data_IF_764365226339
#
_entry.id   IF_764365226339
#
_cell.length_a   1.000
_cell.length_b   1.000
_cell.length_c   1.000
_cell.angle_alpha   90.00
_cell.angle_beta   90.00
_cell.angle_gamma   90.00
#
_symmetry.space_group_name_H-M   'P 1'
#
loop_
_entity.id
_entity.type
_entity.pdbx_description
1 polymer ?
#
# COMPACT_ATOMS: atom_id res chain seq x y z
N UNK A 1 -60.22 -8.00 -45.46
CA UNK A 1 -59.69 -7.45 -44.20
C UNK A 1 -59.06 -8.25 -43.34
N UNK A 2 -57.59 -8.44 -43.72
CA UNK A 2 -56.50 -9.44 -42.77
C UNK A 2 -56.03 -8.67 -41.68
N UNK A 3 -56.51 -9.42 -40.57
CA UNK A 3 -56.36 -8.61 -39.04
C UNK A 3 -54.78 -8.89 -38.84
N UNK A 4 -53.70 -8.59 -39.29
CA UNK A 4 -52.30 -8.67 -39.06
C UNK A 4 -52.61 -8.33 -37.15
N UNK A 5 -51.91 -9.66 -36.96
CA UNK A 5 -52.04 -10.04 -34.96
C UNK A 5 -50.43 -9.29 -35.10
N UNK A 6 -50.11 -8.45 -34.28
CA UNK A 6 -48.85 -8.15 -33.95
C UNK A 6 -48.03 -8.65 -33.00
N UNK A 7 -47.60 -9.16 -32.69
CA UNK A 7 -47.08 -10.26 -31.53
C UNK A 7 -45.96 -9.33 -30.97
N UNK A 8 -46.20 -8.76 -29.88
CA UNK A 8 -45.04 -7.99 -29.23
C UNK A 8 -44.55 -8.96 -28.22
N UNK A 9 -43.53 -9.45 -28.63
CA UNK A 9 -42.43 -9.95 -27.61
C UNK A 9 -41.86 -9.39 -26.41
N UNK A 10 -42.10 -10.20 -25.87
CA UNK A 10 -42.40 -9.39 -24.11
C UNK A 10 -41.21 -9.59 -23.71
N UNK A 11 -39.81 -8.81 -23.84
CA UNK A 11 -38.48 -9.20 -23.33
C UNK A 11 -38.49 -8.61 -21.67
N UNK A 12 -37.99 -10.29 -20.81
CA UNK A 12 -38.32 -10.43 -20.13
C UNK A 12 -36.89 -9.22 -19.46
N UNK A 13 -37.22 -8.30 -17.99
CA UNK A 13 -35.82 -7.86 -17.70
C UNK A 13 -34.61 -8.94 -17.37
N UNK A 14 -33.68 -8.85 -17.81
CA UNK A 14 -32.41 -9.35 -17.55
C UNK A 14 -32.15 -9.13 -15.87
N UNK A 15 -32.25 -9.99 -15.39
CA UNK A 15 -31.95 -9.49 -13.71
C UNK A 15 -30.34 -9.65 -13.82
N UNK A 16 -29.88 -7.88 -13.40
CA UNK A 16 -28.57 -8.13 -13.32
C UNK A 16 -28.11 -8.98 -12.46
N UNK A 17 -26.71 -9.83 -12.37
CA UNK A 17 -26.02 -10.16 -11.72
C UNK A 17 -25.87 -9.62 -10.72
N UNK A 18 -25.67 -10.46 -9.23
CA UNK A 18 -25.65 -8.83 -8.14
C UNK A 18 -24.16 -8.95 -8.22
N UNK A 19 -23.24 -7.59 -8.82
CA UNK A 19 -21.91 -7.33 -8.62
C UNK A 19 -21.15 -8.23 -7.16
N UNK A 20 -19.99 -8.70 -7.71
CA UNK A 20 -19.20 -9.49 -6.59
C UNK A 20 -19.05 -8.56 -5.38
N UNK A 21 -19.44 -9.23 -4.12
CA UNK A 21 -19.24 -8.62 -3.01
C UNK A 21 -17.70 -8.45 -2.39
N UNK A 22 -17.13 -7.56 -2.39
CA UNK A 22 -15.81 -7.20 -2.42
C UNK A 22 -15.61 -7.74 -0.95
N UNK A 23 -14.71 -8.76 -0.62
CA UNK A 23 -14.40 -9.28 0.88
C UNK A 23 -13.54 -7.63 2.00
N UNK A 24 -14.16 -7.39 3.07
CA UNK A 24 -13.85 -6.27 3.81
C UNK A 24 -11.86 -7.16 4.50
N UNK A 25 -11.09 -6.59 4.03
CA UNK A 25 -9.60 -6.64 4.91
C UNK A 25 -9.28 -6.24 6.14
N UNK A 26 -9.71 -6.72 6.84
CA UNK A 26 -9.69 -6.11 8.36
C UNK A 26 -8.16 -6.05 9.22
N UNK A 27 -7.72 -7.10 8.97
CA UNK A 27 -5.71 -7.11 9.54
C UNK A 27 -5.06 -7.65 8.41
N UNK A 28 -3.71 -7.67 8.41
CA UNK A 28 -2.51 -8.34 7.61
C UNK A 28 -3.10 -9.78 8.13
N UNK A 29 -2.77 -10.92 6.82
CA UNK A 29 -3.51 -11.99 7.15
C UNK A 29 -2.38 -12.34 8.24
N UNK A 30 -0.61 -12.32 8.44
CA UNK A 30 0.12 -12.67 9.52
C UNK A 30 -0.22 -12.25 10.43
N UNK A 31 -1.32 -10.88 11.34
CA UNK A 31 -1.09 -10.77 12.26
C UNK A 31 -0.68 -8.67 12.29
N UNK A 32 -0.99 -8.43 13.25
CA UNK A 32 -0.49 -7.02 13.11
C UNK A 32 1.20 -7.02 13.80
N UNK A 33 2.53 -6.88 13.91
CA UNK A 33 3.67 -7.12 14.21
C UNK A 33 3.61 -6.05 15.20
N UNK A 34 5.04 -6.63 16.14
CA UNK A 34 5.48 -5.75 17.43
C UNK A 34 5.43 -4.23 16.49
N UNK A 35 5.94 -3.32 17.34
CA UNK A 35 6.65 -2.36 17.14
C UNK A 35 8.07 -2.09 17.12
N UNK A 36 9.18 -1.87 16.33
CA UNK A 36 10.12 -1.82 15.87
C UNK A 36 10.74 -0.38 16.90
N UNK A 37 11.40 -0.29 18.07
CA UNK A 37 11.36 0.99 19.15
C UNK A 37 13.34 0.90 18.73
N UNK A 38 13.68 -0.27 18.82
CA UNK A 38 14.93 -0.07 19.49
C UNK A 38 15.52 -1.36 18.23
N UNK A 39 17.06 -0.87 18.39
CA UNK A 39 18.57 -1.55 17.76
C UNK A 39 18.78 -2.92 16.53
N UNK A 40 18.52 -3.88 18.51
CA UNK A 40 18.21 -5.61 17.81
C UNK A 40 16.84 -5.30 17.26
N UNK A 41 15.47 -5.28 17.67
CA UNK A 41 14.53 -5.62 16.98
C UNK A 41 14.41 -4.55 15.03
N UNK A 42 15.00 -4.05 14.97
CA UNK A 42 15.43 -3.46 13.78
C UNK A 42 16.41 -4.11 13.03
N UNK A 43 17.87 -4.51 13.89
CA UNK A 43 18.54 -5.22 13.02
C UNK A 43 17.74 -6.61 13.04
N UNK A 44 17.18 -7.27 13.02
CA UNK A 44 16.13 -8.58 13.23
C UNK A 44 15.53 -8.20 11.85
N UNK A 45 14.98 -7.60 11.89
CA UNK A 45 14.12 -6.85 10.85
C UNK A 45 14.74 -6.81 9.57
N UNK A 46 16.12 -6.18 9.62
CA UNK A 46 16.65 -5.73 8.14
C UNK A 46 17.24 -7.27 7.79
N UNK A 47 17.86 -8.12 8.50
CA UNK A 47 17.79 -9.59 8.12
C UNK A 47 17.01 -10.29 7.36
N UNK A 48 15.68 -10.53 8.53
CA UNK A 48 14.23 -10.89 7.66
C UNK A 48 14.41 -10.34 6.09
N UNK A 49 14.18 -9.06 6.10
CA UNK A 49 13.78 -8.35 4.92
C UNK A 49 14.68 -8.59 3.82
N UNK A 50 16.39 -8.53 4.15
CA UNK A 50 17.22 -9.10 3.25
C UNK A 50 17.07 -10.39 2.97
N UNK A 51 16.26 -11.79 3.59
CA UNK A 51 16.28 -13.26 3.11
C UNK A 51 15.18 -13.29 2.21
N UNK A 52 14.24 -12.36 1.94
CA UNK A 52 13.30 -11.79 1.07
C UNK A 52 13.32 -11.02 0.02
N UNK A 53 12.53 -11.80 -1.21
CA UNK A 53 12.43 -11.61 -2.76
C UNK A 53 11.35 -10.48 -3.53
N UNK A 54 11.88 -9.90 -4.52
CA UNK A 54 10.91 -9.34 -5.27
C UNK A 54 10.86 -8.08 -4.59
N UNK A 55 9.64 -6.66 -4.27
CA UNK A 55 9.65 -5.88 -4.47
C UNK A 55 9.81 -5.41 -3.29
N UNK A 56 9.73 -4.39 -2.32
CA UNK A 56 9.43 -3.87 -0.91
C UNK A 56 8.42 -2.97 -1.65
N UNK A 57 6.59 -2.97 -0.44
CA UNK A 57 5.95 -2.52 0.20
C UNK A 57 6.24 -1.39 0.78
N UNK A 58 6.36 -0.05 0.62
CA UNK A 58 6.84 0.55 1.68
C UNK A 58 5.80 1.84 2.20
N UNK A 59 5.46 2.18 3.23
CA UNK A 59 3.98 3.53 3.39
C UNK A 59 5.02 4.16 4.76
N UNK A 60 4.30 4.93 4.86
CA UNK A 60 4.87 6.45 6.00
C UNK A 60 3.54 6.83 6.68
N UNK A 61 3.32 6.30 7.62
CA UNK A 61 2.51 7.37 8.91
C UNK A 61 2.87 8.41 9.51
N UNK A 62 2.48 9.97 8.88
CA UNK A 62 3.11 11.40 9.39
C UNK A 62 2.02 12.34 10.16
N UNK A 63 2.30 13.05 10.90
CA UNK A 63 1.67 13.96 12.18
C UNK A 63 0.83 14.30 11.32
N UNK A 64 -0.59 14.24 11.27
CA UNK A 64 -1.20 15.12 10.56
C UNK A 64 -1.27 16.59 11.17
N UNK A 65 -0.97 17.72 10.95
CA UNK A 65 -1.52 18.90 11.02
C UNK A 65 -0.52 19.50 11.41
N UNK A 66 1.28 19.00 11.40
CA UNK A 66 1.97 20.13 11.64
C UNK A 66 2.27 20.83 10.68
N UNK A 67 2.56 22.30 9.69
CA UNK A 67 2.75 22.76 9.20
C UNK A 67 4.35 22.82 8.45
N UNK A 68 5.17 22.24 9.24
CA UNK A 68 6.93 22.65 8.96
C UNK A 68 7.72 20.71 9.82
N UNK A 69 7.00 20.25 9.04
CA UNK A 69 7.76 18.67 9.60
C UNK A 69 7.01 17.55 9.02
N UNK A 70 7.90 16.68 8.19
CA UNK A 70 7.58 16.18 7.16
C UNK A 70 7.70 14.59 7.66
N UNK A 71 8.12 14.52 9.31
CA UNK A 71 8.73 13.68 9.88
C UNK A 71 7.42 12.62 10.26
N UNK A 72 8.10 11.23 9.69
CA UNK A 72 7.37 10.11 9.72
C UNK A 72 7.08 9.96 11.22
N UNK A 73 5.63 8.99 11.77
CA UNK A 73 6.01 8.75 12.78
C UNK A 73 5.79 6.91 12.63
N UNK A 74 5.30 6.68 11.78
CA UNK A 74 5.49 5.17 11.52
C UNK A 74 6.06 4.48 10.18
N UNK A 75 6.63 3.52 9.77
CA UNK A 75 7.11 3.58 8.56
C UNK A 75 6.42 1.49 8.63
N UNK A 76 5.61 1.50 7.75
CA UNK A 76 5.56 0.17 6.50
C UNK A 76 5.98 -0.84 6.00
N UNK A 77 6.73 -1.98 6.47
CA UNK A 77 7.46 -2.02 5.35
C UNK A 77 6.96 -3.53 5.27
N UNK A 78 6.94 -3.92 4.12
CA UNK A 78 6.29 -5.96 3.53
C UNK A 78 7.40 -6.06 2.53
N UNK A 79 7.62 -7.27 2.76
CA UNK A 79 8.76 -7.96 1.26
C UNK A 79 8.17 -9.48 1.15
N UNK A 80 7.86 -9.93 0.07
CA UNK A 80 7.53 -11.28 0.05
C UNK A 80 8.77 -12.60 0.78
N UNK A 81 8.35 -12.90 1.63
CA UNK A 81 9.51 -13.95 2.35
C UNK A 81 10.36 -13.26 3.49
N UNK A 82 9.91 -11.97 3.09
CA UNK A 82 11.17 -10.99 4.04
C UNK A 82 10.11 -10.68 5.15
N UNK A 83 8.66 -10.88 5.24
CA UNK A 83 7.59 -10.62 6.26
C UNK A 83 7.27 -8.98 6.37
N UNK A 84 6.66 -8.76 7.32
CA UNK A 84 6.02 -7.32 7.54
C UNK A 84 6.14 -6.56 8.42
N UNK A 85 6.93 -5.66 8.45
CA UNK A 85 7.45 -4.78 9.80
C UNK A 85 6.86 -3.68 9.91
N UNK A 86 6.90 -3.12 11.12
CA UNK A 86 6.39 -1.64 11.04
C UNK A 86 7.60 -0.89 12.65
N UNK A 87 8.29 0.05 12.43
CA UNK A 87 9.29 0.65 12.59
C UNK A 87 8.63 2.22 13.05
N UNK A 88 9.25 2.28 14.21
CA UNK A 88 9.02 3.80 15.08
C UNK A 88 9.91 4.47 15.03
N UNK A 89 9.96 5.14 14.07
CA UNK A 89 11.68 5.96 13.71
C UNK A 89 12.40 6.96 14.81
N UNK A 90 10.85 7.29 15.37
CA UNK A 90 11.49 8.05 16.79
C UNK A 90 12.80 8.17 17.31
N UNK A 91 12.33 6.96 18.16
CA UNK A 91 13.87 6.66 19.03
C UNK A 91 15.27 6.75 18.35
N UNK A 92 15.77 6.51 17.13
CA UNK A 92 16.47 6.42 16.21
C UNK A 92 17.18 7.50 15.91
N UNK A 93 16.44 8.17 15.18
CA UNK A 93 16.56 9.52 14.96
C UNK A 93 17.31 9.83 13.54
N UNK A 94 16.96 10.97 13.08
CA UNK A 94 17.57 11.28 11.16
C UNK A 94 18.75 10.71 11.45
N UNK A 95 19.98 10.24 10.21
CA UNK A 95 20.83 9.51 10.49
C UNK A 95 21.59 8.49 10.85
N UNK A 96 20.24 7.87 11.66
CA UNK A 96 20.94 5.95 12.75
C UNK A 96 21.66 5.61 11.02
N UNK A 97 22.66 4.79 12.02
CA UNK A 97 23.13 3.69 10.56
C UNK A 97 22.21 2.34 10.22
N UNK A 98 21.09 1.58 10.80
CA UNK A 98 20.18 0.96 10.74
C UNK A 98 19.24 1.76 9.55
N UNK A 99 18.99 2.78 9.55
CA UNK A 99 18.25 3.75 8.22
C UNK A 99 18.95 3.48 7.16
N UNK A 100 20.20 4.04 7.32
CA UNK A 100 21.65 4.17 5.56
C UNK A 100 21.31 2.28 5.72
N UNK A 101 21.54 1.29 6.30
CA UNK A 101 21.22 -0.26 5.79
C UNK A 101 20.11 -0.26 5.23
N UNK A 102 18.84 -0.28 5.75
CA UNK A 102 17.55 -0.55 5.05
C UNK A 102 17.42 0.70 4.07
N UNK A 103 18.18 1.80 3.52
CA UNK A 103 18.39 2.28 2.45
C UNK A 103 19.19 1.84 1.56
N UNK A 104 20.23 1.14 1.49
CA UNK A 104 20.78 0.56 0.84
C UNK A 104 19.70 -1.39 0.29
N UNK A 105 19.28 -1.48 1.75
CA UNK A 105 18.65 -2.67 1.05
C UNK A 105 17.32 -2.29 0.00
N UNK A 106 17.04 -0.90 0.24
CA UNK A 106 15.77 -0.71 -0.26
C UNK A 106 16.16 -0.23 -1.69
N UNK A 107 17.06 0.26 -1.96
CA UNK A 107 17.73 0.93 -3.18
C UNK A 107 18.37 -0.52 -3.67
N UNK A 108 18.91 -1.71 -3.83
CA UNK A 108 18.72 -2.77 -4.26
C UNK A 108 17.65 -3.24 -5.00
N UNK A 109 16.36 -3.20 -4.68
CA UNK A 109 15.67 -3.77 -5.56
C UNK A 109 14.11 -2.48 -5.97
N UNK A 110 13.21 -2.51 -6.47
CA UNK A 110 12.05 -1.88 -6.61
C UNK A 110 11.42 -1.95 -5.41
N UNK A 111 10.54 -0.43 -5.14
CA UNK A 111 9.64 -0.23 -3.98
C UNK A 111 8.60 0.49 -4.72
N UNK A 112 7.65 -0.22 -3.94
CA UNK A 112 6.45 -0.08 -4.44
C UNK A 112 5.84 0.94 -2.78
N UNK A 113 4.96 2.05 -3.79
CA UNK A 113 4.26 3.05 -2.94
C UNK A 113 3.25 3.62 -3.60
N UNK A 114 1.66 4.06 -2.22
CA UNK A 114 0.74 4.38 -3.13
C UNK A 114 1.21 6.24 -2.88
N UNK A 115 0.65 6.93 -4.05
CA UNK A 115 0.84 8.37 -3.98
C UNK A 115 2.27 9.06 -3.17
N UNK A 116 3.51 7.96 -3.90
CA UNK A 116 4.57 8.24 -2.84
C UNK A 116 4.92 9.59 -2.76
N UNK A 117 4.38 10.37 -3.25
CA UNK A 117 4.89 12.04 -3.39
C UNK A 117 4.55 12.30 -1.99
N UNK A 118 3.54 11.76 -1.20
CA UNK A 118 3.30 11.99 -0.02
C UNK A 118 4.53 11.44 0.95
N UNK A 119 5.01 10.09 1.22
CA UNK A 119 6.03 9.88 1.74
C UNK A 119 7.38 10.20 1.56
N UNK A 120 7.74 10.26 0.09
CA UNK A 120 8.99 10.43 0.21
C UNK A 120 9.49 11.48 0.54
N UNK A 121 8.89 12.96 0.79
CA UNK A 121 9.45 13.50 1.89
C UNK A 121 10.30 12.84 3.27
N UNK A 122 9.22 12.49 3.93
CA UNK A 122 9.53 11.96 5.40
C UNK A 122 10.47 11.08 5.36
N UNK A 123 10.67 10.17 3.88
CA UNK A 123 11.14 9.02 4.14
C UNK A 123 12.73 9.50 4.13
N UNK A 124 12.94 10.46 2.73
CA UNK A 124 14.29 11.56 3.17
C UNK A 124 14.94 12.10 3.53
N UNK A 125 14.01 12.53 5.23
CA UNK A 125 14.60 12.94 6.64
C UNK A 125 15.40 12.05 7.03
N UNK A 126 15.26 10.74 7.02
CA UNK A 126 15.27 9.62 7.94
C UNK A 126 16.66 9.05 6.74
N UNK A 127 17.50 9.32 5.71
CA UNK A 127 18.30 8.99 4.79
C UNK A 127 17.63 7.78 3.65
N UNK A 128 16.33 7.65 3.57
CA UNK A 128 15.63 6.73 2.63
C UNK A 128 15.15 7.49 1.36
N UNK A 129 16.14 6.91 0.75
CA UNK A 129 15.96 7.30 -0.89
C UNK A 129 16.05 6.18 -2.24
N UNK A 130 14.91 5.32 -1.96
CA UNK A 130 14.64 4.29 -3.20
C UNK A 130 15.27 4.89 -4.20
N UNK A 131 15.89 3.85 -5.79
CA UNK A 131 16.06 4.66 -6.75
C UNK A 131 15.31 3.79 -8.03
N UNK A 132 14.22 2.72 -7.27
CA UNK A 132 13.51 1.87 -8.20
C UNK A 132 11.77 2.11 -7.63
N UNK A 133 11.12 3.21 -8.40
CA UNK A 133 9.56 3.34 -7.48
C UNK A 133 8.44 2.88 -8.67
N UNK A 134 7.42 2.24 -7.93
CA UNK A 134 6.10 2.06 -8.50
C UNK A 134 4.95 2.56 -7.73
N UNK A 135 4.84 3.61 -8.08
CA UNK A 135 3.48 4.40 -7.55
C UNK A 135 2.73 3.73 -8.00
N UNK A 136 1.58 2.99 -7.54
CA UNK A 136 0.19 2.27 -7.59
C UNK A 136 -0.70 3.45 -8.09
N UNK A 137 -0.75 4.32 -7.46
CA UNK A 137 -1.42 5.64 -7.83
C UNK A 137 -1.25 6.45 -9.46
N UNK A 138 0.38 6.28 -9.09
CA UNK A 138 0.33 6.87 -11.09
C UNK A 138 0.34 5.86 -12.05
N UNK A 139 0.20 4.18 -11.63
CA UNK A 139 0.37 3.33 -12.15
C UNK A 139 -1.36 3.10 -13.23
N UNK A 140 -2.00 3.16 -12.02
CA UNK A 140 -3.77 3.34 -12.21
C UNK A 140 -4.06 4.58 -13.00
N UNK A 141 -3.44 5.72 -13.14
CA UNK A 141 -3.49 6.67 -13.74
C UNK A 141 -3.25 6.52 -15.09
N UNK A 142 -1.50 5.94 -15.67
CA UNK A 142 -1.60 5.49 -16.54
C UNK A 142 -2.01 4.48 -17.23
N UNK A 143 -3.06 3.69 -16.85
CA UNK A 143 -4.02 2.31 -17.34
C UNK A 143 -4.84 3.21 -17.17
N UNK A 144 -5.49 4.20 -16.64
CA UNK A 144 -6.86 5.24 -17.28
C UNK A 144 -7.57 4.63 -16.28
N UNK A 145 -7.54 3.71 -15.35
CA UNK A 145 -8.80 3.80 -14.20
C UNK A 145 -9.32 4.74 -13.47
N UNK A 146 -10.77 4.85 -13.63
CA UNK A 146 -11.32 5.97 -13.34
C UNK A 146 -11.45 6.84 -11.56
N UNK A 147 -10.89 5.43 -10.91
CA UNK A 147 -10.56 5.42 -9.58
C UNK A 147 -9.02 5.09 -9.23
N UNK A 148 -8.68 5.94 -8.54
CA UNK A 148 -6.90 5.95 -8.20
C UNK A 148 -6.15 5.64 -6.55
N UNK A 149 -7.48 5.94 -6.06
CA UNK A 149 -7.09 5.94 -4.44
C UNK A 149 -6.83 4.80 -4.62
N UNK A 150 -6.55 4.05 -3.23
CA UNK A 150 -5.66 2.77 -2.42
C UNK A 150 -7.05 1.98 -2.52
N UNK A 151 -8.11 2.60 -1.84
CA UNK A 151 -9.02 1.36 -1.39
C UNK A 151 -9.73 1.36 -2.50
N UNK A 152 -10.42 2.26 -3.57
CA UNK A 152 -10.68 2.14 -5.37
C UNK A 152 -10.18 0.64 -5.77
N UNK A 153 -9.00 1.05 -5.87
CA UNK A 153 -7.95 0.18 -6.73
C UNK A 153 -7.97 -1.18 -6.05
N UNK A 154 -8.03 -1.36 -4.82
CA UNK A 154 -8.01 -2.72 -4.25
C UNK A 154 -9.16 -3.30 -4.37
N UNK A 155 -10.84 -2.36 -4.35
CA UNK A 155 -11.60 -2.94 -4.60
C UNK A 155 -12.05 -3.55 -6.07
N UNK A 156 -11.18 -2.52 -6.90
CA UNK A 156 -11.72 -2.90 -8.48
C UNK A 156 -10.97 -3.87 -9.17
N UNK A 157 -9.63 -4.34 -8.24
CA UNK A 157 -8.66 -5.25 -9.08
C UNK A 157 -8.40 -6.71 -8.39
N UNK A 158 -8.51 -6.07 -7.39
CA UNK A 158 -8.80 -7.34 -5.91
C UNK A 158 -9.71 -8.15 -5.24
N UNK A 159 -11.01 -7.32 -5.67
CA UNK A 159 -12.14 -7.49 -5.03
C UNK A 159 -12.35 -7.77 -3.85
N UNK A 160 -11.43 -6.49 -3.12
CA UNK A 160 -10.99 -6.41 -1.20
C UNK A 160 -11.41 -4.72 -0.93
N UNK A 161 -11.82 -4.45 0.19
CA UNK A 161 -12.20 -3.22 0.84
C UNK A 161 -11.55 -3.23 1.65
N UNK A 162 -10.82 -2.16 2.52
CA UNK A 162 -10.53 -1.70 3.02
C UNK A 162 -11.46 -1.29 4.60
N UNK A 163 -11.08 -1.79 5.56
CA UNK A 163 -11.45 -1.43 6.86
C UNK A 163 -11.24 0.30 6.91
N UNK A 164 -12.92 1.06 7.19
CA UNK A 164 -12.60 2.96 7.52
C UNK A 164 -11.90 2.52 8.85
N UNK A 165 -11.02 3.03 9.40
CA UNK A 165 -11.24 3.32 10.97
C UNK A 165 -11.90 4.41 11.05
N UNK A 166 -12.90 4.92 11.84
CA UNK A 166 -13.34 5.71 12.28
C UNK A 166 -12.60 6.94 13.01
#
# INVERSE_FOLDING_TARGET
MENKIEMVEEVLPIEAEPAPTAVPLLAPAEGVPIIIDNDSLFEKALAELAQGTGPFAVDAERASGFKFSARAYLIQIKRHGGGLHLIDPIPFGPGHQLFQELNTLLCSNEVILHASTQDLPCLRELGINPKRLFDTELGGRIAGLPRVGLGPLLESLMEVTLAKEH
#
